data_IF_768765396159
#
_entry.id   IF_768765396159
#
_cell.length_a   1.000
_cell.length_b   1.000
_cell.length_c   1.000
_cell.angle_alpha   90.00
_cell.angle_beta   90.00
_cell.angle_gamma   90.00
#
_symmetry.space_group_name_H-M   'P 1'
#
loop_
_entity.id
_entity.type
_entity.pdbx_description
1 polymer ?
#
# COMPACT_ATOMS: atom_id res chain seq x y z
N UNK A 1 10.68 17.21 3.46
CA UNK A 1 10.05 16.39 2.59
C UNK A 1 8.84 15.65 2.98
N UNK A 2 7.62 16.47 3.05
CA UNK A 2 6.55 15.96 3.47
C UNK A 2 6.37 14.19 3.53
N UNK A 3 6.11 13.77 4.83
CA UNK A 3 5.32 12.23 4.63
C UNK A 3 4.11 12.06 3.99
N UNK A 4 4.16 11.97 2.77
CA UNK A 4 2.51 11.23 2.39
C UNK A 4 1.61 10.64 3.44
N UNK A 5 1.14 11.43 4.72
CA UNK A 5 0.44 10.32 5.59
C UNK A 5 -0.70 9.71 4.81
N UNK A 6 -0.26 8.45 5.15
CA UNK A 6 -1.19 7.65 4.57
C UNK A 6 -1.73 6.39 5.64
N UNK A 7 -3.01 5.79 5.37
CA UNK A 7 -3.28 4.61 5.90
C UNK A 7 -4.14 3.52 4.83
N UNK A 8 -3.79 2.55 5.31
CA UNK A 8 -4.78 1.06 4.33
C UNK A 8 -5.53 0.18 5.61
N UNK A 9 -6.41 -0.60 4.71
CA UNK A 9 -7.22 -2.12 5.62
C UNK A 9 -5.95 -2.46 4.77
N UNK A 10 -5.89 -3.96 5.27
CA UNK A 10 -5.08 -4.76 4.51
C UNK A 10 -6.25 -6.33 4.71
N UNK A 11 -6.69 -7.13 3.98
CA UNK A 11 -6.92 -8.18 4.43
C UNK A 11 -5.87 -8.98 3.20
N UNK A 12 -5.29 -10.04 4.09
CA UNK A 12 -4.53 -11.30 3.31
C UNK A 12 -5.17 -12.35 3.80
N UNK A 13 -4.81 -13.47 2.65
CA UNK A 13 -5.90 -14.30 2.59
C UNK A 13 -4.69 -15.56 2.18
N UNK A 14 -4.47 -16.70 3.10
CA UNK A 14 -3.33 -17.65 2.56
C UNK A 14 -4.41 -18.29 0.93
N UNK A 15 -3.96 -18.84 0.06
CA UNK A 15 -4.51 -19.48 -0.56
C UNK A 15 -3.51 -20.89 -0.87
N UNK A 16 -3.97 -22.01 -1.99
CA UNK A 16 -3.37 -23.18 -2.04
C UNK A 16 -1.44 -22.80 -3.22
N UNK A 17 -1.86 -21.72 -3.81
CA UNK A 17 -0.54 -21.18 -4.45
C UNK A 17 -0.10 -20.05 -3.98
N UNK A 18 -0.12 -19.47 -3.39
CA UNK A 18 -0.05 -18.23 -2.72
C UNK A 18 -0.73 -16.89 -1.91
N UNK A 19 -0.98 -16.19 -2.20
CA UNK A 19 -1.51 -15.07 -1.68
C UNK A 19 -2.62 -13.88 -2.38
N UNK A 20 -3.13 -13.89 -1.58
CA UNK A 20 -4.56 -13.23 -2.23
C UNK A 20 -4.77 -11.88 -1.01
N UNK A 21 -4.84 -10.48 -1.86
CA UNK A 21 -4.88 -9.15 -0.92
C UNK A 21 -5.94 -8.35 -1.63
N UNK A 22 -6.45 -8.00 -0.40
CA UNK A 22 -7.67 -7.11 -0.53
C UNK A 22 -7.00 -5.93 0.17
N UNK A 23 -7.45 -4.46 -0.42
CA UNK A 23 -7.40 -3.19 0.58
C UNK A 23 -7.98 -2.16 -0.14
N UNK A 24 -8.00 -0.86 0.61
CA UNK A 24 -8.32 0.00 0.76
C UNK A 24 -7.04 1.37 1.19
N UNK A 25 -6.88 2.54 0.62
CA UNK A 25 -6.34 3.40 1.03
C UNK A 25 -6.96 4.40 1.19
N UNK A 26 -6.84 5.97 2.42
CA UNK A 26 -7.38 6.42 2.97
C UNK A 26 -5.82 7.71 2.93
N UNK A 27 -6.17 8.23 2.33
CA UNK A 27 -5.31 9.66 2.72
C UNK A 27 -5.83 10.65 3.12
N UNK A 28 -5.62 11.84 4.09
CA UNK A 28 -5.89 12.92 4.20
C UNK A 28 -6.08 14.00 3.30
N UNK A 29 -7.24 14.98 3.63
CA UNK A 29 -7.80 15.11 4.62
C UNK A 29 -8.45 13.69 5.33
N UNK A 30 -8.51 13.32 6.57
CA UNK A 30 -9.59 12.40 6.76
C UNK A 30 -11.08 13.17 6.99
N UNK A 31 -12.24 11.84 6.21
CA UNK A 31 -13.43 12.08 6.10
C UNK A 31 -14.68 13.29 6.91
N UNK A 32 -14.95 14.28 6.55
CA UNK A 32 -15.34 15.10 6.95
C UNK A 32 -14.38 16.18 7.88
N UNK A 33 -13.10 16.35 7.47
CA UNK A 33 -12.24 17.45 7.49
C UNK A 33 -11.62 18.52 6.49
N UNK A 34 -11.36 19.84 6.59
CA UNK A 34 -11.42 20.84 5.55
C UNK A 34 -10.19 20.04 4.50
N UNK A 35 -9.59 20.26 3.45
CA UNK A 35 -8.65 19.99 2.40
C UNK A 35 -7.69 20.69 3.27
N UNK A 36 -6.15 20.38 3.51
CA UNK A 36 -5.27 21.28 3.83
C UNK A 36 -4.63 21.84 2.88
N UNK A 37 -4.32 23.20 2.54
CA UNK A 37 -3.55 23.75 1.52
C UNK A 37 -3.08 22.54 0.54
N UNK A 38 -3.32 22.56 -0.70
CA UNK A 38 -1.96 21.97 -1.20
C UNK A 38 -0.70 21.56 -1.95
N UNK A 39 -0.32 23.21 -0.53
CA UNK A 39 0.95 22.88 -0.85
C UNK A 39 1.72 21.56 0.10
N UNK A 40 1.02 20.95 0.38
CA UNK A 40 1.33 19.70 1.93
C UNK A 40 0.70 18.69 1.49
N UNK A 41 0.20 19.03 0.57
CA UNK A 41 0.32 17.25 -0.46
C UNK A 41 1.44 16.75 -1.89
N UNK A 42 1.48 15.80 -1.97
CA UNK A 42 2.04 15.45 -3.07
C UNK A 42 1.06 15.73 -4.23
N UNK A 43 1.96 16.47 -5.72
CA UNK A 43 0.86 17.04 -6.77
C UNK A 43 0.33 15.63 -7.11
N UNK A 44 -0.61 15.52 -7.08
CA UNK A 44 -1.36 14.20 -8.18
C UNK A 44 -1.06 14.06 -9.70
N UNK A 45 -1.20 13.30 -10.61
CA UNK A 45 -1.15 11.53 -9.88
C UNK A 45 -0.19 11.00 -9.15
N UNK A 46 -0.15 10.43 -8.26
CA UNK A 46 0.87 9.53 -7.35
C UNK A 46 0.41 8.12 -7.22
N UNK A 47 1.61 7.18 -7.84
CA UNK A 47 1.15 5.74 -7.92
C UNK A 47 1.91 5.56 -6.89
N UNK A 48 1.72 4.03 -6.53
CA UNK A 48 1.95 3.66 -5.64
C UNK A 48 2.15 1.60 -5.48
N UNK A 49 2.47 1.11 -4.95
CA UNK A 49 3.24 -0.44 -4.84
C UNK A 49 2.84 -1.15 -3.68
N UNK A 50 1.91 -2.17 -3.86
CA UNK A 50 1.80 -2.82 -2.56
C UNK A 50 3.26 -3.85 -2.74
N UNK A 51 3.72 -3.93 -1.63
CA UNK A 51 5.03 -4.55 -1.48
C UNK A 51 5.05 -6.17 -0.81
N UNK A 52 4.92 -7.47 -1.11
CA UNK A 52 5.43 -8.12 -0.53
C UNK A 52 6.85 -8.10 -0.24
N UNK A 53 7.23 -7.66 0.99
CA UNK A 53 8.75 -7.83 2.22
C UNK A 53 8.85 -9.32 2.51
N UNK A 54 9.81 -10.66 1.90
CA UNK A 54 9.75 -11.63 2.68
C UNK A 54 11.25 -11.54 3.04
N UNK A 55 10.71 -13.01 4.30
CA UNK A 55 12.02 -13.02 5.38
C UNK A 55 13.55 -13.50 5.05
N UNK A 56 13.39 -13.49 3.92
CA UNK A 56 14.97 -13.84 3.43
C UNK A 56 15.53 -11.83 2.88
N UNK A 57 14.58 -11.01 2.38
CA UNK A 57 14.55 -9.85 2.28
C UNK A 57 14.44 -9.47 0.92
N UNK A 58 13.90 -10.62 0.24
CA UNK A 58 13.49 -10.59 -1.21
C UNK A 58 11.75 -9.28 -1.35
N UNK A 59 11.95 -8.66 -2.28
CA UNK A 59 10.59 -8.07 -2.24
C UNK A 59 10.03 -8.00 -3.93
N UNK A 60 8.30 -8.12 -3.31
CA UNK A 60 7.61 -8.32 -4.42
C UNK A 60 6.61 -7.57 -4.67
N UNK A 61 6.63 -6.56 -6.16
CA UNK A 61 5.05 -5.92 -6.43
C UNK A 61 4.28 -7.07 -6.57
N UNK A 62 3.47 -6.75 -5.49
CA UNK A 62 1.85 -7.84 -6.04
C UNK A 62 0.89 -6.94 -6.54
N UNK A 63 0.89 -5.54 -6.05
CA UNK A 63 0.37 -4.89 -6.75
C UNK A 63 0.20 -3.49 -6.83
N UNK A 64 -0.27 -2.69 -8.14
CA UNK A 64 -0.17 -1.06 -8.22
C UNK A 64 -0.98 -0.38 -8.54
N UNK A 65 -1.69 1.03 -7.99
CA UNK A 65 -2.81 1.60 -8.07
C UNK A 65 -2.20 3.19 -8.14
N UNK A 66 -3.10 4.06 -8.87
CA UNK A 66 -2.85 5.36 -9.02
C UNK A 66 -3.79 6.26 -8.47
N UNK A 67 -3.14 7.11 -7.62
CA UNK A 67 -4.37 7.64 -7.14
C UNK A 67 -4.69 9.19 -7.21
N UNK A 68 -5.53 9.53 -7.84
CA UNK A 68 -6.27 11.30 -8.40
C UNK A 68 -7.09 12.07 -7.21
N UNK A 69 -7.19 11.55 -5.66
CA UNK A 69 -7.77 12.08 -5.53
C UNK A 69 -8.87 11.28 -4.55
N UNK A 70 -9.05 11.75 -3.49
CA UNK A 70 -10.26 10.83 -2.55
C UNK A 70 -9.67 9.56 -1.83
N UNK A 71 -10.24 8.82 -1.11
CA UNK A 71 -10.27 7.70 -1.27
C UNK A 71 -9.94 6.27 -2.81
N UNK A 72 -9.25 5.51 -2.07
CA UNK A 72 -8.93 4.34 -3.13
C UNK A 72 -9.45 3.26 -2.35
N UNK A 73 -10.92 2.48 -2.98
CA UNK A 73 -11.50 1.59 -2.19
C UNK A 73 -11.22 0.30 -3.64
N UNK A 74 -11.55 -0.87 -2.84
CA UNK A 74 -11.59 -2.36 -3.58
C UNK A 74 -10.69 -2.88 -4.38
N UNK A 75 -9.45 -2.45 -4.39
CA UNK A 75 -8.41 -2.85 -4.51
C UNK A 75 -7.78 -4.52 -4.34
N UNK A 76 -7.60 -5.14 -5.19
CA UNK A 76 -7.54 -6.67 -5.05
C UNK A 76 -6.09 -6.96 -5.73
N UNK A 77 -5.27 -8.12 -5.64
CA UNK A 77 -4.60 -8.45 -6.11
C UNK A 77 -4.30 -10.22 -5.54
N UNK A 78 -3.25 -10.66 -6.06
CA UNK A 78 -2.78 -12.14 -5.92
C UNK A 78 -0.95 -12.34 -6.32
N UNK A 79 -0.58 -13.01 -5.68
CA UNK A 79 1.05 -13.59 -5.52
C UNK A 79 0.95 -14.81 -5.45
N UNK A 80 1.76 -15.68 -6.16
CA UNK A 80 2.51 -16.63 -5.68
C UNK A 80 3.48 -16.85 -4.73
N UNK A 81 3.97 -15.63 -4.27
CA UNK A 81 4.36 -15.57 -2.69
C UNK A 81 3.34 -16.31 -1.46
N UNK A 82 3.71 -17.50 -0.78
CA UNK A 82 3.23 -17.72 0.15
C UNK A 82 2.99 -16.71 1.23
N UNK A 83 2.08 -16.91 2.02
CA UNK A 83 2.25 -15.98 3.38
C UNK A 83 2.77 -16.17 4.74
N UNK A 84 3.24 -17.16 4.47
CA UNK A 84 3.95 -17.85 5.27
C UNK A 84 5.84 -17.65 5.35
N UNK A 85 6.18 -16.71 3.98
CA UNK A 85 7.23 -16.61 3.75
C UNK A 85 7.27 -14.80 3.69
N UNK A 86 6.36 -14.36 3.74
CA UNK A 86 6.08 -13.39 4.25
C UNK A 86 6.32 -12.42 5.25
N UNK A 87 7.55 -11.48 5.47
CA UNK A 87 7.76 -10.86 7.04
C UNK A 87 6.97 -10.04 7.08
N UNK A 88 7.07 -8.64 6.16
CA UNK A 88 5.38 -7.71 6.31
C UNK A 88 5.22 -7.48 4.72
N UNK A 89 4.29 -6.44 5.25
CA UNK A 89 3.58 -5.59 4.01
C UNK A 89 3.96 -4.29 4.22
N UNK A 90 4.50 -3.62 2.45
CA UNK A 90 4.75 -2.41 2.44
C UNK A 90 3.92 -1.76 1.28
N UNK A 91 3.43 -0.33 1.54
CA UNK A 91 3.12 0.48 0.25
C UNK A 91 4.50 1.46 0.21
N UNK A 92 4.45 1.44 -0.94
CA UNK A 92 5.77 2.34 -1.37
C UNK A 92 4.94 3.37 -2.55
N UNK A 93 5.81 4.28 -3.02
CA UNK A 93 5.58 4.77 -4.09
C UNK A 93 6.64 4.50 -5.33
N UNK A 94 5.63 4.19 -6.52
CA UNK A 94 5.98 3.37 -7.60
C UNK A 94 7.78 3.62 -7.80
N UNK A 95 8.48 2.86 -8.36
CA UNK A 95 9.95 3.07 -8.58
C UNK A 95 10.61 3.33 -7.67
N UNK A 96 10.30 3.09 -5.82
CA UNK A 96 10.96 3.70 -4.55
C UNK A 96 10.62 2.36 -4.16
N UNK A 97 11.86 2.48 -3.22
CA UNK A 97 12.02 1.17 -2.30
C UNK A 97 11.76 1.70 -0.53
N UNK A 98 11.61 3.43 -0.51
CA UNK A 98 10.94 3.52 0.56
C UNK A 98 10.24 3.43 0.92
N UNK A 99 9.29 2.54 2.16
CA UNK A 99 8.03 2.52 2.40
C UNK A 99 7.87 3.39 3.33
N UNK A 100 5.97 4.04 2.16
CA UNK A 100 5.02 5.15 3.31
C UNK A 100 3.91 5.03 4.02
N UNK A 101 3.78 3.45 3.99
CA UNK A 101 2.83 2.56 5.06
C UNK A 101 3.71 1.06 4.99
N UNK A 102 3.78 0.50 6.57
CA UNK A 102 3.81 -0.98 6.90
C UNK A 102 3.41 -1.45 7.72
N UNK A 103 3.30 -3.22 7.56
CA UNK A 103 2.72 -3.78 8.70
C UNK A 103 3.38 -5.27 8.43
N UNK A 104 3.51 -5.35 9.99
CA UNK A 104 4.21 -6.69 9.66
C UNK A 104 3.45 -7.94 10.67
N UNK A 105 3.58 -9.32 9.81
CA UNK A 105 2.55 -10.33 9.53
C UNK A 105 3.27 -11.01 10.95
N UNK A 106 2.27 -11.31 12.19
CA UNK A 106 2.87 -12.18 13.15
C UNK A 106 2.31 -13.00 13.04
#
# INVERSE_FOLDING_TARGET
MGSVDMWAQLVVTPTSWGTKLKWSCHYPPKPGKSQPPQSDYPAEPVTYDLVLVRRDGARTVAGSWTWTGGETLGLDASSAVPIADVERVEITLDGEDTAVAAASLT
#
